data_IF_994306483154
#
_entry.id   IF_994306483154
#
_cell.length_a   1.000
_cell.length_b   1.000
_cell.length_c   1.000
_cell.angle_alpha   90.00
_cell.angle_beta   90.00
_cell.angle_gamma   90.00
#
_symmetry.space_group_name_H-M   'P 1'
#
loop_
_entity.id
_entity.type
_entity.pdbx_description
1 polymer ?
#
# COMPACT_ATOMS: atom_id res chain seq x y z
N UNK A 1 13.03 0.90 -9.30
CA UNK A 1 12.99 1.53 -8.09
C UNK A 1 13.30 0.82 -6.81
N UNK A 2 14.24 0.54 -6.08
CA UNK A 2 14.10 -0.12 -4.67
C UNK A 2 14.85 0.54 -3.74
N UNK A 3 13.87 1.23 -3.01
CA UNK A 3 14.97 1.61 -1.88
C UNK A 3 13.35 2.57 -1.19
N UNK A 4 12.32 2.31 -0.42
CA UNK A 4 11.09 2.64 -0.08
C UNK A 4 11.21 2.57 1.39
N UNK A 5 11.87 1.40 1.86
CA UNK A 5 11.95 1.18 3.09
C UNK A 5 13.52 0.98 3.49
N UNK A 6 13.69 1.58 4.63
CA UNK A 6 15.38 2.11 4.98
C UNK A 6 15.27 1.25 6.19
N UNK A 7 15.12 0.23 6.36
CA UNK A 7 15.20 -0.47 7.88
C UNK A 7 16.73 -1.18 8.08
N UNK A 8 16.86 -0.86 8.83
CA UNK A 8 18.28 -1.49 9.15
C UNK A 8 18.61 -2.71 8.96
N UNK A 9 19.60 -2.91 8.37
CA UNK A 9 19.89 -4.56 7.63
C UNK A 9 20.24 -5.39 9.15
N UNK A 10 19.68 -6.44 9.42
CA UNK A 10 20.28 -7.59 10.40
C UNK A 10 20.49 -8.49 9.47
N UNK A 11 21.60 -9.61 9.82
CA UNK A 11 21.95 -10.46 9.00
C UNK A 11 21.03 -11.49 9.18
N UNK A 12 19.93 -11.57 8.78
CA UNK A 12 18.82 -13.07 8.97
C UNK A 12 18.08 -13.27 8.09
N UNK A 13 18.77 -14.54 7.34
CA UNK A 13 18.48 -15.39 6.29
C UNK A 13 16.91 -14.65 5.43
N UNK A 14 16.80 -14.46 4.20
CA UNK A 14 15.82 -13.83 3.45
C UNK A 14 15.12 -14.83 3.01
N UNK A 15 13.52 -14.65 3.62
CA UNK A 15 12.61 -16.09 3.38
C UNK A 15 12.71 -16.55 2.07
N UNK A 16 13.08 -17.62 1.67
CA UNK A 16 12.82 -17.74 0.05
C UNK A 16 11.60 -18.18 -0.46
N UNK A 17 10.81 -17.49 0.03
CA UNK A 17 9.02 -17.13 -0.82
C UNK A 17 8.72 -15.67 0.16
N UNK A 18 9.03 -14.45 -0.47
CA UNK A 18 8.27 -13.25 0.01
C UNK A 18 7.00 -13.62 -1.24
N UNK A 19 5.95 -14.30 -0.82
CA UNK A 19 4.41 -14.06 -1.15
C UNK A 19 4.13 -12.81 -1.72
N UNK A 20 4.01 -12.73 -3.20
CA UNK A 20 3.52 -11.83 -3.44
C UNK A 20 2.08 -11.41 -3.55
N UNK A 21 1.68 -10.84 -2.75
CA UNK A 21 1.21 -10.53 -1.65
C UNK A 21 -0.23 -9.74 -2.62
N UNK A 22 -1.58 -10.75 -2.76
CA UNK A 22 -2.54 -9.43 -2.43
C UNK A 22 -2.76 -9.01 -3.90
N UNK A 23 -3.31 -9.63 -4.97
CA UNK A 23 -3.62 -8.99 -6.57
C UNK A 23 -5.22 -9.09 -6.63
N UNK A 24 -5.80 -9.10 -4.99
CA UNK A 24 -7.33 -9.06 -5.00
C UNK A 24 -7.76 -7.63 -5.09
N UNK A 25 -6.93 -6.54 -4.61
CA UNK A 25 -7.10 -5.25 -4.46
C UNK A 25 -6.80 -4.26 -5.38
N UNK A 26 -7.28 -4.09 -6.69
CA UNK A 26 -6.99 -3.26 -7.86
C UNK A 26 -6.39 -2.01 -7.28
N UNK A 27 -5.87 -1.23 -6.41
CA UNK A 27 -5.15 0.15 -6.25
C UNK A 27 -4.13 0.11 -6.76
N UNK A 28 -3.54 -0.29 -7.49
CA UNK A 28 -2.41 -0.35 -8.86
C UNK A 28 -2.65 -0.80 -9.74
N UNK A 29 -2.28 -0.34 -11.10
CA UNK A 29 -2.01 -0.36 -12.23
C UNK A 29 -0.94 -0.59 -12.47
N UNK A 30 -0.49 -1.38 -13.37
CA UNK A 30 0.67 -1.61 -14.32
C UNK A 30 0.67 -1.62 -15.53
N UNK A 31 1.37 -0.47 -15.72
CA UNK A 31 1.68 0.25 -17.33
C UNK A 31 2.18 -0.57 -18.42
N UNK A 32 2.61 -0.55 -19.41
CA UNK A 32 3.24 -1.10 -20.50
C UNK A 32 4.77 -1.03 -20.28
N UNK A 33 4.94 -0.33 -20.23
CA UNK A 33 6.47 0.24 -19.89
C UNK A 33 7.10 -0.81 -17.96
N UNK A 34 6.08 -1.02 -17.50
CA UNK A 34 6.40 -2.54 -16.47
C UNK A 34 6.53 -1.31 -15.16
N UNK A 35 5.75 0.12 -14.97
CA UNK A 35 5.70 1.12 -13.90
C UNK A 35 4.18 0.78 -13.36
N UNK A 36 4.36 0.58 -12.18
CA UNK A 36 3.23 0.93 -11.26
C UNK A 36 2.74 2.32 -10.85
N UNK A 37 0.99 2.90 -11.49
CA UNK A 37 0.29 3.68 -10.97
C UNK A 37 -0.65 3.37 -10.15
N UNK A 38 -0.95 4.38 -9.08
CA UNK A 38 -2.44 3.74 -8.29
C UNK A 38 -3.88 3.74 -9.32
N UNK A 39 -4.74 2.99 -9.20
CA UNK A 39 -5.92 3.21 -9.87
C UNK A 39 -6.83 4.39 -9.39
N UNK A 40 -7.49 5.34 -10.14
CA UNK A 40 -8.18 6.31 -10.10
C UNK A 40 -8.87 6.41 -8.21
N UNK A 41 -9.50 4.78 -8.11
CA UNK A 41 -10.23 4.25 -7.12
C UNK A 41 -9.18 4.37 -5.97
N UNK A 42 -7.52 4.07 -6.06
CA UNK A 42 -6.81 3.81 -5.62
C UNK A 42 -6.11 5.29 -4.90
N UNK A 43 -6.40 6.46 -5.85
CA UNK A 43 -6.13 7.86 -5.43
C UNK A 43 -6.80 8.26 -4.25
N UNK A 44 -8.42 7.92 -4.30
CA UNK A 44 -9.26 8.50 -3.57
C UNK A 44 -9.21 7.97 -2.17
N UNK A 45 -8.72 6.54 -2.28
CA UNK A 45 -8.77 5.74 -0.50
C UNK A 45 -8.14 6.37 0.63
N UNK A 46 -6.88 7.16 0.45
CA UNK A 46 -6.64 7.99 1.65
C UNK A 46 -7.59 8.84 2.14
N UNK A 47 -8.28 9.35 1.43
CA UNK A 47 -9.14 10.76 2.10
C UNK A 47 -10.40 9.61 2.44
N UNK A 48 -11.09 8.71 1.71
CA UNK A 48 -11.88 8.04 2.14
C UNK A 48 -12.08 7.26 3.94
N UNK A 49 -10.88 6.96 3.98
CA UNK A 49 -10.71 6.72 5.47
C UNK A 49 -10.15 7.21 5.81
N UNK A 50 -9.53 8.35 5.82
CA UNK A 50 -9.37 10.13 6.88
C UNK A 50 -10.69 10.47 7.07
N UNK A 51 -11.35 10.33 6.38
CA UNK A 51 -13.08 10.90 6.17
C UNK A 51 -13.88 10.02 7.23
N UNK A 52 -13.60 8.44 7.45
CA UNK A 52 -14.26 7.60 7.94
C UNK A 52 -13.36 7.82 9.67
N UNK A 53 -11.95 7.41 9.60
CA UNK A 53 -11.36 8.08 10.83
C UNK A 53 -12.13 8.90 12.14
N UNK A 54 -12.25 10.48 11.11
CA UNK A 54 -12.64 11.23 11.67
C UNK A 54 -14.09 11.38 11.84
N UNK A 55 -14.76 10.71 11.37
CA UNK A 55 -16.21 10.25 11.68
C UNK A 55 -16.04 9.63 13.20
N UNK A 56 -15.66 8.45 12.84
CA UNK A 56 -15.41 7.49 14.04
C UNK A 56 -15.03 8.49 15.41
N UNK A 57 -13.83 9.09 15.41
CA UNK A 57 -13.49 9.68 16.27
C UNK A 57 -14.21 10.81 17.04
N UNK A 58 -15.47 11.20 16.13
CA UNK A 58 -16.29 12.35 16.90
C UNK A 58 -17.59 11.35 16.99
N UNK A 59 -17.69 10.42 17.06
CA UNK A 59 -18.61 9.66 17.40
C UNK A 59 -18.59 8.75 18.90
N UNK A 60 -17.23 8.93 19.37
CA UNK A 60 -16.36 8.50 20.83
C UNK A 60 -16.79 9.54 21.92
N UNK A 61 -16.80 10.89 21.73
CA UNK A 61 -16.80 11.71 22.32
C UNK A 61 -18.31 12.56 22.96
#
# INVERSE_FOLDING_TARGET
VTKIYRGCHRNSMMPSHFSRGSEGLKMVEENQDGSHTLTSQGQNWPERISGRQLFENHKTK
#
